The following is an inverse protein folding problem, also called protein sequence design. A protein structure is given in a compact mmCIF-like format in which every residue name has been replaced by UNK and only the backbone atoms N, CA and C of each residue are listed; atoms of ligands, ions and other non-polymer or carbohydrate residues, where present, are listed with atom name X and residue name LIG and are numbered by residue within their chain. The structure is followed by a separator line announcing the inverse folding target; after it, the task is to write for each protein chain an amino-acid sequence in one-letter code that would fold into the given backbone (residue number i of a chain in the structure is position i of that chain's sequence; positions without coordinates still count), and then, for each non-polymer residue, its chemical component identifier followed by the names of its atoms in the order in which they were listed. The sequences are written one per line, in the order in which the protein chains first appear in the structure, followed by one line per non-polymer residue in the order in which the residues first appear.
data_IF_948224346727
#
_entry.id   IF_948224346727
#
_cell.length_a   1.000
_cell.length_b   1.000
_cell.length_c   1.000
_cell.angle_alpha   90.00
_cell.angle_beta   90.00
_cell.angle_gamma   90.00
#
_symmetry.space_group_name_H-M   'P 1'
#
loop_
_entity.id
_entity.type
_entity.pdbx_description
1 polymer ?
#
# COMPACT_ATOMS: atom_id res chain seq x y z
N UNK A 1 -72.84 -28.79 -38.59
CA UNK A 1 -71.29 -29.37 -39.37
C UNK A 1 -70.31 -28.60 -38.94
N UNK A 2 -69.01 -29.67 -38.08
CA UNK A 2 -67.78 -28.82 -37.86
C UNK A 2 -67.07 -27.77 -39.01
N UNK A 3 -66.73 -26.65 -38.80
CA UNK A 3 -65.32 -26.06 -39.50
C UNK A 3 -64.40 -25.84 -37.99
N UNK A 4 -63.17 -26.45 -37.84
CA UNK A 4 -62.21 -26.26 -36.64
C UNK A 4 -61.27 -25.22 -37.67
N UNK A 5 -60.80 -24.18 -37.79
CA UNK A 5 -60.00 -23.04 -37.88
C UNK A 5 -58.67 -23.78 -36.70
N UNK A 6 -57.38 -23.68 -37.31
CA UNK A 6 -56.64 -24.13 -36.88
C UNK A 6 -55.70 -22.92 -36.44
N UNK A 7 -55.51 -23.22 -35.13
CA UNK A 7 -54.69 -21.96 -34.08
C UNK A 7 -53.36 -22.34 -34.16
N UNK A 8 -52.85 -21.19 -35.07
CA UNK A 8 -51.13 -21.00 -35.05
C UNK A 8 -50.73 -20.05 -34.55
N UNK A 9 -50.37 -20.15 -33.13
CA UNK A 9 -49.21 -19.22 -32.39
C UNK A 9 -47.87 -19.62 -31.92
N UNK A 10 -47.60 -19.76 -32.65
CA UNK A 10 -45.58 -18.62 -32.78
C UNK A 10 -45.04 -19.53 -30.92
N UNK A 11 -44.36 -20.15 -31.28
CA UNK A 11 -43.37 -20.65 -30.05
C UNK A 11 -42.08 -19.58 -30.33
N UNK A 12 -42.12 -18.76 -29.26
CA UNK A 12 -41.36 -17.73 -28.85
C UNK A 12 -39.85 -18.60 -28.46
N UNK A 13 -39.05 -18.54 -29.25
CA UNK A 13 -37.54 -18.79 -29.12
C UNK A 13 -37.08 -17.97 -28.51
N UNK A 14 -36.99 -17.76 -27.23
CA UNK A 14 -35.97 -16.98 -26.12
C UNK A 14 -34.48 -17.50 -26.57
N UNK A 15 -34.08 -16.62 -27.22
CA UNK A 15 -32.59 -16.22 -27.81
C UNK A 15 -31.78 -15.56 -26.68
N UNK A 16 -31.20 -16.38 -25.96
CA UNK A 16 -30.37 -16.50 -24.94
C UNK A 16 -29.15 -15.97 -25.64
N UNK A 17 -29.18 -14.53 -25.36
CA UNK A 17 -27.99 -13.79 -25.60
C UNK A 17 -27.43 -13.89 -24.49
N UNK A 18 -26.31 -15.18 -24.61
CA UNK A 18 -25.18 -15.57 -23.49
C UNK A 18 -24.18 -14.34 -24.12
N UNK A 19 -24.23 -13.28 -22.85
CA UNK A 19 -23.46 -12.36 -23.05
C UNK A 19 -22.35 -13.08 -22.04
N UNK A 20 -21.20 -13.51 -23.12
CA UNK A 20 -19.75 -14.04 -22.63
C UNK A 20 -19.24 -13.01 -22.12
N UNK A 21 -19.11 -13.09 -20.33
CA UNK A 21 -18.36 -11.69 -19.90
C UNK A 21 -16.71 -12.52 -20.42
N UNK A 22 -15.55 -11.60 -21.58
CA UNK A 22 -14.75 -12.16 -21.64
C UNK A 22 -13.75 -12.21 -20.70
N UNK A 23 -13.14 -13.03 -20.00
CA UNK A 23 -12.26 -12.51 -19.06
C UNK A 23 -11.31 -11.97 -19.79
N UNK A 24 -11.35 -10.54 -19.30
CA UNK A 24 -10.20 -10.31 -19.89
C UNK A 24 -8.72 -10.93 -19.41
N UNK A 25 -8.41 -11.48 -20.29
CA UNK A 25 -6.73 -11.67 -20.45
C UNK A 25 -6.11 -11.02 -19.77
N UNK A 26 -5.52 -10.99 -18.74
CA UNK A 26 -4.42 -10.77 -17.49
C UNK A 26 -3.24 -10.77 -19.06
N UNK A 27 -2.95 -9.33 -19.33
CA UNK A 27 -1.79 -9.03 -20.17
C UNK A 27 -0.57 -9.79 -19.58
N UNK A 28 -0.11 -10.70 -20.24
CA UNK A 28 1.56 -11.54 -19.51
C UNK A 28 2.71 -10.24 -19.38
N UNK A 29 2.35 -9.21 -18.12
CA UNK A 29 3.68 -8.76 -17.19
C UNK A 29 4.97 -9.16 -18.11
N UNK A 30 5.03 -7.89 -18.84
CA UNK A 30 6.70 -7.40 -18.88
C UNK A 30 6.56 -7.28 -17.15
N UNK A 31 8.26 -7.63 -16.70
CA UNK A 31 7.84 -7.46 -15.04
C UNK A 31 7.85 -6.48 -14.51
N UNK A 32 7.02 -5.80 -14.20
CA UNK A 32 7.22 -3.87 -13.55
C UNK A 32 7.65 -4.20 -12.26
N UNK A 33 8.47 -2.99 -12.30
CA UNK A 33 9.17 -3.06 -10.84
C UNK A 33 8.97 -3.32 -9.41
N UNK A 34 9.93 -4.58 -9.42
CA UNK A 34 9.63 -5.03 -8.21
C UNK A 34 9.88 -4.23 -6.69
N UNK A 35 8.76 -3.71 -6.09
CA UNK A 35 8.51 -3.06 -4.88
C UNK A 35 8.64 -3.57 -3.74
N UNK A 36 9.01 -2.94 -2.25
CA UNK A 36 8.09 -3.13 -0.79
C UNK A 36 7.89 -1.69 -0.32
N UNK A 37 6.55 -1.89 0.06
CA UNK A 37 6.35 -0.49 0.77
C UNK A 37 6.23 -0.57 2.32
N UNK A 38 7.08 0.21 3.14
CA UNK A 38 6.79 0.18 4.33
C UNK A 38 5.75 1.42 4.73
N UNK A 39 4.99 1.10 5.84
CA UNK A 39 4.31 2.30 5.96
C UNK A 39 3.56 2.70 6.91
N UNK A 40 2.84 3.49 7.55
CA UNK A 40 2.30 3.42 8.94
C UNK A 40 0.62 3.27 9.04
N UNK A 41 -0.02 3.55 7.92
CA UNK A 41 -1.34 3.23 7.53
C UNK A 41 -2.46 3.13 8.80
N UNK A 42 -2.23 4.39 9.52
CA UNK A 42 -2.97 4.85 10.97
C UNK A 42 -3.50 6.04 10.83
N UNK A 43 -2.63 6.74 11.26
CA UNK A 43 -3.32 8.19 11.62
C UNK A 43 -3.64 9.19 10.45
N UNK A 44 -3.04 9.14 9.17
CA UNK A 44 -3.78 10.17 7.97
C UNK A 44 -3.98 8.90 6.91
N UNK A 45 -5.12 9.18 5.98
CA UNK A 45 -5.52 8.62 5.15
C UNK A 45 -4.57 8.49 3.74
N UNK A 46 -3.55 9.08 3.60
CA UNK A 46 -2.64 9.93 2.70
C UNK A 46 -1.81 8.04 2.26
N UNK A 47 -1.58 6.99 3.19
CA UNK A 47 -1.45 5.76 2.32
C UNK A 47 -2.15 5.22 1.97
N UNK A 48 -3.49 4.87 2.55
CA UNK A 48 -4.74 4.38 1.78
C UNK A 48 -4.64 4.76 -0.15
N UNK A 49 -4.36 6.29 -0.11
CA UNK A 49 -4.35 6.77 -1.45
C UNK A 49 -3.56 6.09 -2.05
N UNK A 50 -2.14 5.82 -1.42
CA UNK A 50 -0.57 5.57 -1.93
C UNK A 50 -0.75 4.05 -2.22
N UNK A 51 -1.65 3.04 -1.45
CA UNK A 51 -1.59 1.70 -1.62
C UNK A 51 -2.67 1.55 -2.71
N UNK A 52 -3.61 2.13 -3.23
CA UNK A 52 -4.64 2.34 -3.90
C UNK A 52 -3.36 2.26 -5.00
N UNK A 53 -3.27 3.81 -5.74
CA UNK A 53 -2.22 3.77 -6.29
C UNK A 53 -1.05 2.82 -7.17
N UNK A 54 -0.71 2.11 -5.67
CA UNK A 54 0.38 1.49 -6.12
C UNK A 54 -0.09 -0.22 -6.51
N UNK A 55 -1.28 -0.62 -6.18
CA UNK A 55 -2.27 -1.34 -6.54
C UNK A 55 -2.59 -1.35 -8.32
N UNK A 56 -3.13 -0.49 -8.58
CA UNK A 56 -3.53 0.00 -9.83
C UNK A 56 -2.21 -0.66 -10.67
N UNK A 57 -1.19 0.52 -10.48
CA UNK A 57 0.76 0.13 -11.08
C UNK A 57 0.69 -1.21 -10.94
N UNK A 58 0.49 -1.82 -10.06
CA UNK A 58 0.85 -3.15 -10.21
C UNK A 58 -0.05 -4.23 -11.27
N UNK A 59 -1.56 -4.20 -11.12
CA UNK A 59 -2.34 -4.57 -12.20
C UNK A 59 -1.83 -4.09 -13.72
N UNK A 60 -1.86 -2.78 -13.82
CA UNK A 60 -0.96 -2.56 -14.85
C UNK A 60 0.46 -3.14 -15.44
N UNK A 61 0.71 -3.75 -14.59
CA UNK A 61 2.36 -4.20 -14.76
C UNK A 61 3.70 -3.23 -14.65
N UNK A 62 3.09 -2.12 -13.92
CA UNK A 62 4.15 -0.58 -14.01
C UNK A 62 5.22 -1.03 -12.79
N UNK A 63 4.16 -1.98 -11.79
CA UNK A 63 5.00 -2.17 -10.60
C UNK A 63 4.86 -3.86 -10.43
N UNK A 64 5.43 -3.88 -9.19
CA UNK A 64 5.46 -5.59 -8.73
C UNK A 64 5.62 -5.82 -7.34
N UNK A 65 4.20 -5.23 -5.97
CA UNK A 65 4.56 -5.47 -4.65
C UNK A 65 4.81 -6.75 -4.27
N UNK A 66 6.19 -6.66 -3.93
CA UNK A 66 6.45 -7.70 -3.10
C UNK A 66 6.17 -8.21 -1.93
N UNK A 67 5.49 -7.00 -1.50
CA UNK A 67 4.65 -6.67 0.46
C UNK A 67 4.78 -5.52 0.76
N UNK A 68 4.32 -5.44 1.93
CA UNK A 68 3.58 -4.25 2.69
C UNK A 68 4.00 -4.70 4.01
N UNK A 69 5.37 -3.67 4.56
CA UNK A 69 5.27 -3.59 5.76
C UNK A 69 5.07 -2.34 6.90
N UNK A 70 4.16 -2.59 7.92
CA UNK A 70 3.25 -1.97 8.87
C UNK A 70 4.63 -1.24 9.65
N UNK A 71 4.96 -0.40 9.90
CA UNK A 71 5.35 0.35 10.88
C UNK A 71 5.21 1.05 12.28
N UNK A 72 3.57 0.52 11.90
CA UNK A 72 2.36 0.89 13.07
C UNK A 72 2.04 0.19 14.13
N UNK A 73 2.42 0.24 15.23
CA UNK A 73 2.01 -0.69 16.40
C UNK A 73 0.22 -1.79 16.39
N UNK A 74 0.03 -1.02 15.72
CA UNK A 74 -1.96 -1.11 15.75
C UNK A 74 -2.29 -2.51 14.91
N UNK A 75 -2.64 -3.14 15.64
CA UNK A 75 -3.10 -4.30 15.44
C UNK A 75 -4.16 -4.32 13.94
N UNK A 76 -4.53 -3.17 13.93
CA UNK A 76 -5.48 -3.20 12.41
C UNK A 76 -4.91 -2.61 11.43
N UNK A 77 -3.66 -2.08 11.52
CA UNK A 77 -2.59 -1.58 10.13
C UNK A 77 -2.35 -2.78 9.35
N UNK A 78 -2.19 -3.66 9.82
CA UNK A 78 -1.74 -4.66 8.79
C UNK A 78 -3.24 -5.44 8.30
N UNK A 79 -4.37 -5.92 8.99
CA UNK A 79 -5.26 -6.62 8.19
C UNK A 79 -5.96 -5.50 6.99
N UNK A 80 -6.19 -3.98 7.86
CA UNK A 80 -6.25 -3.02 6.87
C UNK A 80 -5.57 -2.81 5.30
N UNK A 81 -4.09 -3.18 5.57
CA UNK A 81 -3.10 -3.07 4.03
C UNK A 81 -3.74 -4.72 3.26
N UNK A 82 -3.89 -5.66 3.88
CA UNK A 82 -4.65 -6.86 3.56
C UNK A 82 -5.68 -6.66 2.63
N UNK A 83 -7.13 -6.05 3.27
CA UNK A 83 -7.96 -5.86 2.91
C UNK A 83 -7.99 -4.85 1.41
N UNK A 84 -7.10 -3.38 1.30
CA UNK A 84 -6.89 -3.10 1.02
C UNK A 84 -6.46 -3.39 -0.46
N UNK A 85 -5.36 -4.64 -0.37
CA UNK A 85 -4.32 -5.21 -1.63
C UNK A 85 -5.63 -6.29 -2.53
N UNK A 86 -6.85 -6.62 -1.41
CA UNK A 86 -7.60 -7.59 -1.58
C UNK A 86 -8.82 -6.76 -2.41
N UNK A 87 -9.07 -5.67 -2.39
CA UNK A 87 -10.09 -4.91 -2.79
C UNK A 87 -9.53 -4.72 -4.14
N UNK A 88 -8.37 -4.83 -4.64
CA UNK A 88 -7.49 -4.32 -5.50
C UNK A 88 -7.08 -5.85 -6.48
N UNK A 89 -7.66 -7.12 -6.36
CA UNK A 89 -7.38 -8.36 -6.35
C UNK A 89 -6.24 -9.06 -6.53
N UNK A 90 -4.86 -8.59 -5.46
CA UNK A 90 -4.32 -8.52 -5.20
C UNK A 90 -3.85 -9.35 -3.63
N UNK A 91 -4.93 -9.76 -3.25
CA UNK A 91 -4.51 -10.57 -1.81
C UNK A 91 -3.50 -11.72 -1.41
N UNK A 92 -2.72 -11.86 -2.29
CA UNK A 92 -1.96 -12.54 -2.17
C UNK A 92 -0.34 -11.85 -2.14
N UNK A 93 -0.66 -10.45 -1.94
CA UNK A 93 0.61 -10.11 -1.74
C UNK A 93 0.85 -9.83 -0.22
N UNK A 94 2.15 -10.83 0.26
CA UNK A 94 2.07 -10.95 1.44
C UNK A 94 2.39 -9.67 2.53
N UNK A 95 1.86 -9.36 3.87
CA UNK A 95 1.95 -8.22 4.36
C UNK A 95 2.60 -8.75 5.95
N UNK A 96 3.30 -7.69 6.70
CA UNK A 96 3.70 -7.85 8.20
C UNK A 96 3.27 -6.80 8.84
N UNK A 97 3.69 -6.83 10.19
CA UNK A 97 3.35 -6.29 11.03
C UNK A 97 4.18 -6.11 12.57
N UNK A 98 4.94 -4.50 12.60
CA UNK A 98 6.28 -4.61 13.60
C UNK A 98 5.04 -5.03 14.98
N UNK A 99 5.93 -5.46 15.71
CA UNK A 99 5.78 -5.43 17.14
C UNK A 99 6.21 -5.02 18.46
N UNK A 100 5.68 -4.14 19.47
CA UNK A 100 4.85 -5.13 20.24
C UNK A 100 3.64 -4.92 19.17
N UNK A 101 1.92 -5.29 19.32
CA UNK A 101 0.84 -5.31 18.79
C UNK A 101 0.26 -4.19 19.75
N UNK A 102 -0.58 -3.15 19.91
CA UNK A 102 -1.44 -2.77 20.35
C UNK A 102 -2.98 -2.26 19.96
N UNK A 103 -3.89 -2.57 20.78
CA UNK A 103 -5.40 -1.97 20.80
C UNK A 103 -5.23 -0.66 20.37
N UNK A 104 -4.26 0.18 20.11
CA UNK A 104 -4.66 1.47 19.22
C UNK A 104 -5.37 1.37 18.33
N UNK A 105 -6.02 2.33 18.55
CA UNK A 105 -6.63 3.49 17.55
C UNK A 105 -6.22 4.81 17.03
N UNK A 106 -6.35 5.42 15.72
CA UNK A 106 -6.22 6.95 15.56
C UNK A 106 -6.99 7.74 16.37
N UNK A 107 -6.58 8.80 17.16
CA UNK A 107 -7.42 9.48 18.12
C UNK A 107 -6.72 11.59 17.40
N UNK A 108 -7.50 12.36 16.73
CA UNK A 108 -7.28 13.44 16.65
C UNK A 108 -7.21 14.20 17.56
N UNK A 109 -6.33 14.38 19.20
CA UNK A 109 -6.37 15.42 20.32
C UNK A 109 -6.58 16.49 19.92
N UNK A 110 -5.79 17.28 19.07
CA UNK A 110 -5.52 18.77 18.98
C UNK A 110 -6.59 19.31 17.85
N UNK A 111 -6.57 18.90 16.51
CA UNK A 111 -7.64 19.79 15.40
C UNK A 111 -8.42 18.99 15.64
N UNK A 112 -9.31 17.79 15.81
CA UNK A 112 -10.38 16.64 16.36
C UNK A 112 -11.25 16.90 14.72
N UNK A 113 -10.24 17.02 14.38
CA UNK A 113 -11.10 16.78 12.50
C UNK A 113 -10.37 15.37 12.06
N UNK A 114 -9.47 14.58 12.03
CA UNK A 114 -9.28 13.62 11.74
C UNK A 114 -9.62 12.26 12.50
N UNK A 115 -10.47 11.37 12.13
CA UNK A 115 -10.90 10.15 12.46
C UNK A 115 -10.41 8.89 12.39
N UNK A 116 -10.46 7.84 13.44
CA UNK A 116 -9.86 6.37 12.66
C UNK A 116 -10.55 6.07 11.47
N UNK A 117 -9.61 4.81 10.95
CA UNK A 117 -10.32 4.65 9.36
C UNK A 117 -9.53 3.39 9.57
N UNK A 118 -8.68 3.23 9.96
CA UNK A 118 -7.40 1.73 9.76
C UNK A 118 -8.18 0.27 10.38
N UNK A 119 -8.94 0.35 11.68
CA UNK A 119 -10.05 -0.27 12.33
C UNK A 119 -11.57 -0.70 11.03
N UNK A 120 -12.28 0.18 10.90
CA UNK A 120 -13.25 0.48 10.23
C UNK A 120 -12.94 -0.45 8.93
N UNK A 121 -11.56 -0.17 8.38
CA UNK A 121 -11.11 -1.06 6.74
C UNK A 121 -10.87 -2.36 6.85
N UNK A 122 -10.44 -2.77 8.19
CA UNK A 122 -10.25 -3.81 8.74
C UNK A 122 -10.95 -4.90 8.92
N UNK A 123 -12.06 -4.11 9.65
CA UNK A 123 -13.56 -4.80 9.76
C UNK A 123 -14.72 -4.54 8.75
N UNK A 124 -14.57 -3.49 8.12
CA UNK A 124 -15.96 -3.75 7.03
C UNK A 124 -15.40 -4.51 5.49
N UNK A 125 -14.00 -4.63 5.61
CA UNK A 125 -13.84 -5.04 3.83
C UNK A 125 -13.02 -6.51 4.00
N UNK A 126 -13.08 -7.31 2.93
CA UNK A 126 -12.33 -8.83 2.82
C UNK A 126 -11.04 -8.54 3.05
N UNK A 127 -10.18 -9.31 3.73
CA UNK A 127 -8.78 -9.07 3.59
C UNK A 127 -8.17 -10.93 3.61
N UNK A 128 -6.86 -11.20 3.28
CA UNK A 128 -6.66 -12.57 3.69
C UNK A 128 -5.88 -12.50 4.88
N UNK A 129 -5.28 -11.45 5.51
CA UNK A 129 -5.06 -11.12 7.10
C UNK A 129 -6.19 -10.67 7.42
N UNK A 130 -6.59 -11.50 8.63
CA UNK A 130 -7.59 -11.14 9.27
C UNK A 130 -7.22 -11.02 10.77
N UNK A 131 -6.31 -10.99 11.07
CA UNK A 131 -5.41 -10.32 12.65
C UNK A 131 -3.85 -10.31 12.18
N UNK A 132 -3.41 -9.84 12.86
CA UNK A 132 -2.20 -9.10 12.75
C UNK A 132 -1.22 -10.06 13.78
N UNK A 133 -1.74 -10.97 14.60
CA UNK A 133 -1.17 -11.64 14.84
C UNK A 133 0.26 -12.63 14.43
N UNK A 134 -0.85 -13.06 13.06
CA UNK A 134 -0.62 -14.18 12.23
C UNK A 134 0.22 -13.04 10.87
N UNK A 135 0.29 -11.90 11.17
CA UNK A 135 1.38 -11.55 10.02
C UNK A 135 2.81 -11.77 10.71
N UNK A 136 3.91 -11.89 9.47
CA UNK A 136 5.64 -11.88 10.13
C UNK A 136 5.96 -10.81 10.30
N UNK A 137 6.77 -10.79 11.01
CA UNK A 137 7.20 -9.46 11.52
C UNK A 137 8.08 -8.61 10.29
N UNK A 138 7.97 -7.27 10.04
CA UNK A 138 8.97 -6.56 9.09
C UNK A 138 10.49 -6.87 8.77
N UNK A 139 11.11 -7.45 9.48
CA UNK A 139 12.18 -7.80 9.24
C UNK A 139 12.42 -9.27 8.73
N UNK A 140 11.29 -10.17 8.95
CA UNK A 140 11.48 -11.60 8.28
C UNK A 140 10.45 -11.32 6.82
N UNK A 141 9.85 -10.93 6.86
CA UNK A 141 9.27 -9.92 5.07
C UNK A 141 10.00 -9.33 4.37
N UNK A 142 11.07 -8.51 4.99
CA UNK A 142 12.33 -7.67 4.23
C UNK A 142 13.20 -8.92 4.00
N UNK A 143 13.66 -10.31 4.75
CA UNK A 143 14.50 -11.13 4.48
C UNK A 143 14.30 -11.86 3.27
N UNK A 144 12.96 -12.41 3.12
CA UNK A 144 12.59 -13.23 2.37
C UNK A 144 12.23 -12.73 0.85
N UNK A 145 11.38 -11.37 0.92
CA UNK A 145 11.47 -10.77 -0.35
C UNK A 145 12.90 -10.49 -0.83
N UNK A 146 14.18 -9.84 0.36
CA UNK A 146 15.22 -9.68 -0.93
C UNK A 146 15.98 -10.78 -0.55
N UNK A 147 16.36 -11.79 -0.16
CA UNK A 147 17.16 -13.08 -0.23
C UNK A 147 16.33 -13.92 -1.42
N UNK A 148 15.05 -13.74 -2.31
CA UNK A 148 14.72 -14.22 -2.99
C UNK A 148 14.91 -13.10 -4.15
N UNK A 149 15.28 -11.91 -4.21
CA UNK A 149 15.25 -11.24 -5.04
C UNK A 149 16.68 -11.05 -5.93
N UNK A 150 16.33 -10.63 -7.00
CA UNK A 150 17.79 -10.35 -8.11
C UNK A 150 18.65 -9.64 -7.29
N UNK A 151 20.51 -9.31 -7.81
CA UNK A 151 20.68 -8.36 -7.06
C UNK A 151 20.27 -7.13 -8.27
N UNK A 152 20.60 -5.74 -6.78
CA UNK A 152 19.98 -4.24 -7.66
C UNK A 152 18.89 -4.32 -8.10
N UNK A 153 17.73 -4.86 -7.97
CA UNK A 153 16.56 -5.09 -8.52
C UNK A 153 15.00 -4.50 -7.62
N UNK A 154 15.69 -4.20 -6.41
CA UNK A 154 13.85 -3.99 -5.93
C UNK A 154 14.24 -2.73 -5.18
N UNK A 155 12.91 -2.06 -5.22
CA UNK A 155 13.08 -1.00 -4.53
C UNK A 155 12.11 -0.69 -3.13
N UNK A 156 12.76 -0.43 -1.84
CA UNK A 156 12.41 0.09 -0.78
C UNK A 156 11.45 1.14 -1.22
N UNK A 157 10.05 1.96 -0.26
CA UNK A 157 9.57 2.23 -0.54
C UNK A 157 9.06 2.90 0.56
N UNK A 158 9.32 3.96 1.30
CA UNK A 158 8.92 3.98 2.95
C UNK A 158 8.04 5.74 3.17
N UNK A 159 7.13 5.33 3.52
CA UNK A 159 5.73 6.36 3.44
C UNK A 159 5.43 6.63 4.88
N UNK A 160 5.84 6.18 5.40
CA UNK A 160 5.85 5.98 7.48
C UNK A 160 7.24 6.65 7.76
N UNK A 161 7.23 5.54 9.15
CA UNK A 161 8.27 5.50 10.07
C UNK A 161 9.37 4.64 9.43
N UNK A 162 10.82 4.64 9.90
CA UNK A 162 11.52 4.63 9.34
C UNK A 162 12.40 3.15 10.50
N UNK A 163 11.64 2.85 11.31
CA UNK A 163 12.22 1.61 12.59
C UNK A 163 12.24 0.14 12.04
N UNK A 164 11.07 -0.60 11.41
CA UNK A 164 11.50 -1.22 10.08
C UNK A 164 12.94 -1.41 9.48
N UNK A 165 13.22 -0.55 8.84
CA UNK A 165 14.00 -0.58 8.34
C UNK A 165 15.49 -0.19 9.00
N UNK A 166 15.29 0.42 10.05
CA UNK A 166 16.40 0.14 11.04
C UNK A 166 16.75 -1.35 11.76
N UNK A 167 15.92 -1.79 11.80
CA UNK A 167 15.64 -3.64 12.72
C UNK A 167 16.16 -4.33 11.65
N UNK A 168 15.79 -3.86 10.38
CA UNK A 168 16.13 -4.76 9.06
C UNK A 168 17.72 -4.59 9.16
N UNK A 169 18.32 -3.47 8.93
CA UNK A 169 19.70 -2.60 9.29
C UNK A 169 20.73 -3.74 10.20
N UNK A 170 20.15 -3.84 11.77
CA UNK A 170 20.61 -4.26 12.58
C UNK A 170 20.62 -5.90 12.51
N UNK A 171 19.99 -6.20 11.87
CA UNK A 171 19.30 -7.52 11.86
C UNK A 171 20.94 -8.54 11.15
N UNK A 172 20.78 -9.41 11.95
CA UNK A 172 22.45 -10.61 11.23
C UNK A 172 21.74 -11.31 10.18
N UNK A 173 22.30 -12.33 9.81
CA UNK A 173 22.52 -13.62 8.62
C UNK A 173 21.65 -14.33 10.03
N UNK A 174 20.22 -15.06 9.11
CA UNK A 174 19.95 -16.08 10.07
C UNK A 174 19.51 -16.79 8.82
N UNK A 175 18.25 -18.22 9.30
CA UNK A 175 18.33 -19.06 7.81
C UNK A 175 17.49 -19.08 6.82
N UNK A 176 17.05 -17.28 6.22
CA UNK A 176 16.58 -17.11 5.42
C UNK A 176 17.77 -16.68 4.10
N UNK A 177 18.77 -15.96 5.10
CA UNK A 177 19.97 -15.61 4.39
C UNK A 177 21.56 -15.43 4.79
N UNK A 178 22.30 -15.99 4.90
CA UNK A 178 23.48 -15.96 5.11
C UNK A 178 23.81 -14.58 5.03
N UNK A 179 23.48 -13.60 4.77
CA UNK A 179 23.91 -11.81 4.47
C UNK A 179 23.08 -11.29 5.90
N UNK A 180 23.50 -10.69 6.70
CA UNK A 180 23.09 -9.60 7.17
C UNK A 180 22.29 -8.53 6.71
N UNK A 181 21.35 -8.15 7.57
CA UNK A 181 20.47 -7.10 6.97
C UNK A 181 21.23 -6.07 6.04
N UNK A 182 22.35 -5.19 6.25
CA UNK A 182 23.08 -4.23 5.68
C UNK A 182 23.75 -4.87 4.64
N UNK A 183 24.44 -5.92 4.53
CA UNK A 183 24.70 -6.63 3.37
C UNK A 183 23.52 -6.99 2.34
N UNK A 184 22.88 -7.79 2.60
CA UNK A 184 21.65 -7.69 2.08
C UNK A 184 20.47 -6.49 1.21
N UNK A 185 20.33 -5.63 1.92
CA UNK A 185 20.29 -4.00 1.22
C UNK A 185 21.28 -4.02 0.35
N UNK A 186 22.36 -4.00 0.73
CA UNK A 186 23.72 -3.46 0.07
C UNK A 186 23.69 -4.54 -1.25
N UNK A 187 22.91 -5.57 -1.25
CA UNK A 187 23.03 -6.50 -2.12
C UNK A 187 21.65 -6.14 -2.98
N UNK A 188 20.96 -6.38 -2.44
CA UNK A 188 19.56 -6.51 -3.69
C UNK A 188 18.67 -5.35 -3.71
N UNK A 189 18.91 -4.17 -3.38
CA UNK A 189 17.99 -2.94 -3.25
C UNK A 189 18.38 -1.78 -4.19
N UNK A 190 18.20 -1.58 -5.30
CA UNK A 190 18.46 -0.43 -6.44
C UNK A 190 18.62 0.90 -5.67
N UNK A 191 17.16 1.22 -4.84
CA UNK A 191 17.13 2.25 -3.95
C UNK A 191 16.19 2.46 -3.33
N UNK A 192 16.29 3.22 -2.09
CA UNK A 192 15.44 3.63 -1.55
C UNK A 192 14.57 4.83 -1.68
N UNK A 193 13.37 5.00 -1.88
CA UNK A 193 12.76 6.08 -1.36
C UNK A 193 12.25 6.38 -0.16
N UNK A 194 11.72 7.25 0.43
CA UNK A 194 11.93 7.42 1.70
C UNK A 194 10.76 9.11 1.06
N UNK A 195 9.54 8.84 1.59
CA UNK A 195 8.58 10.74 1.82
C UNK A 195 8.92 10.47 3.29
N UNK A 196 9.71 12.05 3.64
CA UNK A 196 10.05 12.48 4.85
C UNK A 196 11.21 13.04 5.08
N UNK A 197 10.94 13.86 5.88
CA UNK A 197 12.03 15.49 6.17
C UNK A 197 11.09 17.16 5.08
N UNK A 198 12.00 18.17 5.13
CA UNK A 198 11.41 19.23 4.63
C UNK A 198 13.08 19.78 4.40
N UNK A 199 12.66 20.40 3.16
CA UNK A 199 14.23 20.61 2.45
C UNK A 199 14.13 22.36 1.58
N UNK A 200 15.12 23.38 2.05
CA UNK A 200 16.23 22.45 1.85
C UNK A 200 16.78 22.17 3.71
N UNK A 201 15.36 22.44 5.16
CA UNK A 201 15.75 22.70 6.71
C UNK A 201 14.47 22.37 6.86
N UNK A 202 14.00 21.69 8.01
CA UNK A 202 12.84 21.52 8.44
C UNK A 202 12.17 20.49 9.17
N UNK A 203 11.13 20.33 9.75
CA UNK A 203 10.61 19.20 10.81
C UNK A 203 9.30 18.73 10.11
N UNK A 204 9.82 17.00 10.17
CA UNK A 204 8.52 16.46 9.22
C UNK A 204 7.99 15.24 10.11
N UNK A 205 7.06 14.54 10.35
CA UNK A 205 6.40 13.60 10.92
C UNK A 205 7.34 12.41 10.90
N UNK A 206 7.42 12.27 9.45
CA UNK A 206 8.00 10.43 9.61
C UNK A 206 9.34 10.46 9.93
N UNK A 207 9.86 11.46 10.00
CA UNK A 207 11.25 11.76 10.67
C UNK A 207 11.55 11.93 11.94
N UNK A 208 10.41 13.21 12.69
CA UNK A 208 10.83 13.41 14.10
C UNK A 208 9.53 12.88 15.19
N UNK A 209 8.77 12.51 14.34
CA UNK A 209 7.12 12.50 15.19
C UNK A 209 7.63 11.14 16.40
N UNK A 210 7.71 9.65 15.72
CA UNK A 210 7.64 8.56 16.70
C UNK A 210 8.69 8.32 17.48
N UNK A 211 9.89 8.18 15.67
CA UNK A 211 10.79 6.97 16.12
C UNK A 211 12.10 7.89 15.52
N UNK A 212 12.73 9.59 15.87
CA UNK A 212 13.56 9.64 15.53
C UNK A 212 15.03 9.20 15.52
N UNK A 213 14.97 8.68 16.34
CA UNK A 213 16.61 7.59 16.47
C UNK A 213 16.87 6.87 15.74
N UNK A 214 15.71 5.52 15.29
CA UNK A 214 15.89 4.69 13.64
C UNK A 214 15.79 5.64 12.62
N UNK A 215 15.49 7.01 12.43
CA UNK A 215 15.54 7.92 11.85
C UNK A 215 17.08 8.16 11.17
N UNK A 216 17.64 8.58 12.17
CA UNK A 216 19.32 8.86 12.21
C UNK A 216 20.20 7.72 12.17
N UNK A 217 19.58 6.87 12.85
CA UNK A 217 19.81 5.48 12.54
C UNK A 217 19.97 4.85 10.97
N UNK A 218 18.85 4.76 10.34
CA UNK A 218 18.97 4.47 8.99
C UNK A 218 20.09 5.69 8.04
N UNK A 219 19.70 6.86 8.26
CA UNK A 219 20.65 8.27 7.32
C UNK A 219 22.33 7.71 7.82
N UNK A 220 22.56 7.13 9.06
CA UNK A 220 23.91 7.33 9.49
C UNK A 220 24.32 5.76 8.88
N UNK A 221 23.65 4.82 8.78
CA UNK A 221 24.00 3.40 8.56
C UNK A 221 23.87 2.92 7.39
N UNK A 222 23.12 3.64 6.29
CA UNK A 222 22.60 3.12 5.16
C UNK A 222 23.88 2.97 3.90
N UNK A 223 23.55 1.40 3.43
CA UNK A 223 24.91 1.36 2.19
C UNK A 223 25.06 2.68 1.20
N UNK A 224 25.78 2.81 1.14
CA UNK A 224 26.69 4.45 0.32
C UNK A 224 26.42 3.51 -1.07
N UNK A 225 26.20 2.87 -1.26
CA UNK A 225 26.14 1.50 -2.46
C UNK A 225 24.93 1.68 -3.43
N UNK A 226 23.85 2.22 -2.53
CA UNK A 226 22.48 1.88 -2.82
C UNK A 226 21.99 3.74 -1.99
N UNK A 227 21.41 4.01 -3.63
CA UNK A 227 20.63 5.09 -4.25
C UNK A 227 19.68 5.47 -2.72
N UNK A 228 19.32 6.98 -2.58
CA UNK A 228 18.23 7.24 -1.69
C UNK A 228 17.46 8.28 -2.27
N UNK A 229 16.77 8.50 -2.48
CA UNK A 229 15.61 9.66 -3.16
C UNK A 229 14.43 10.40 -1.40
N UNK A 230 14.96 11.27 -1.43
CA UNK A 230 14.09 11.88 -0.21
C UNK A 230 12.65 12.75 -1.16
N UNK A 231 11.77 12.43 -0.72
CA UNK A 231 10.69 13.23 -0.93
C UNK A 231 9.82 14.47 0.08
N UNK A 232 10.14 15.30 0.43
CA UNK A 232 10.08 16.19 1.19
C UNK A 232 8.60 16.85 1.28
N UNK A 233 8.11 16.68 2.55
CA UNK A 233 6.24 17.41 2.93
C UNK A 233 6.55 18.54 1.65
N UNK A 234 7.14 18.96 1.50
CA UNK A 234 6.85 20.52 0.75
C UNK A 234 6.91 20.12 -1.01
N UNK A 235 6.61 18.55 -0.99
CA UNK A 235 6.42 18.27 -2.29
C UNK A 235 4.50 17.74 -2.77
N UNK A 236 4.29 17.36 -1.52
CA UNK A 236 2.81 17.18 -1.48
C UNK A 236 1.79 17.98 -0.57
N UNK A 237 2.40 18.96 0.15
CA UNK A 237 1.60 20.25 0.72
C UNK A 237 0.75 20.35 -0.13
N UNK A 238 0.94 20.88 -1.24
CA UNK A 238 0.06 21.48 -2.12
C UNK A 238 -1.06 20.25 -3.08
N UNK A 239 -0.60 18.83 -2.66
CA UNK A 239 -1.25 17.82 -3.66
C UNK A 239 -2.42 17.58 -2.71
N UNK A 240 -3.68 17.38 -3.06
CA UNK A 240 -5.07 16.92 -2.27
C UNK A 240 -5.80 16.05 -3.08
N UNK A 241 -5.76 15.21 -2.08
CA UNK A 241 -6.90 13.82 -2.52
C UNK A 241 -8.01 13.54 -1.60
N UNK A 242 -8.55 12.90 -2.24
CA UNK A 242 -10.08 12.34 -1.92
C UNK A 242 -11.14 14.05 -2.24
N UNK A 243 -10.80 14.76 -2.40
CA UNK A 243 -11.58 15.60 -2.98
C UNK A 243 -12.56 15.60 -4.57
N UNK A 244 -13.73 15.78 -4.64
CA UNK A 244 -14.30 16.04 -6.30
C UNK A 244 -13.18 15.73 -7.09
N UNK A 245 -13.42 15.05 -8.05
CA UNK A 245 -14.71 14.13 -8.36
C UNK A 245 -14.79 12.81 -7.52
N UNK A 246 -13.47 12.37 -7.13
CA UNK A 246 -13.43 11.52 -6.55
C UNK A 246 -14.91 10.71 -5.44
N UNK A 247 -15.13 11.31 -4.48
CA UNK A 247 -16.02 11.31 -3.25
C UNK A 247 -17.84 11.36 -4.29
N UNK A 248 -18.25 12.02 -5.56
CA UNK A 248 -19.13 12.20 -6.27
C UNK A 248 -19.10 11.26 -7.43
N UNK A 249 -17.75 10.45 -7.98
CA UNK A 249 -18.37 9.68 -8.76
C UNK A 249 -18.49 8.58 -8.20
N UNK A 250 -17.86 7.52 -7.54
CA UNK A 250 -17.81 6.57 -6.85
C UNK A 250 -18.46 6.37 -5.29
N UNK A 251 -19.68 5.46 -5.01
CA UNK A 251 -20.60 5.34 -4.23
C UNK A 251 -19.52 4.57 -2.88
N UNK A 252 -19.27 5.01 -1.72
CA UNK A 252 -18.19 4.71 -0.81
C UNK A 252 -18.67 2.73 -0.52
N UNK A 253 -20.16 2.56 -0.93
CA UNK A 253 -20.02 0.72 -0.57
C UNK A 253 -19.18 0.10 -1.37
N UNK A 254 -19.00 0.59 -2.58
CA UNK A 254 -18.55 0.31 -3.76
C UNK A 254 -17.20 0.09 -3.69
N UNK A 255 -16.18 1.14 -2.77
CA UNK A 255 -15.26 1.54 -2.85
C UNK A 255 -14.65 1.96 -1.49
N UNK A 256 -13.39 0.55 -1.23
CA UNK A 256 -12.74 0.75 0.04
C UNK A 256 -12.22 1.99 0.43
N UNK A 257 -12.01 2.51 -0.80
CA UNK A 257 -10.67 4.53 -0.69
C UNK A 257 -11.51 4.97 -0.07
N UNK A 258 -13.10 5.25 -0.81
CA UNK A 258 -13.61 6.37 -1.03
C UNK A 258 -13.87 5.72 0.59
N UNK A 259 -14.41 4.98 1.08
CA UNK A 259 -14.98 5.10 2.80
C UNK A 259 -13.64 5.40 3.34
N UNK A 260 -12.50 4.76 3.14
CA UNK A 260 -11.31 5.31 4.11
C UNK A 260 -11.44 6.82 4.23
N UNK A 261 -11.65 7.51 3.21
CA UNK A 261 -11.51 8.74 2.95
C UNK A 261 -12.33 9.66 3.60
N UNK A 262 -13.22 8.90 3.49
CA UNK A 262 -14.91 9.54 4.37
C UNK A 262 -14.53 9.10 5.93
N UNK A 263 -13.88 8.31 6.03
CA UNK A 263 -14.12 7.96 7.93
C UNK A 263 -12.75 8.50 8.63
N UNK A 264 -11.75 9.49 7.70
CA UNK A 264 -10.82 10.09 8.15
C UNK A 264 -11.33 11.37 8.55
N UNK A 265 -12.29 11.78 8.08
CA UNK A 265 -12.79 12.98 7.98
C UNK A 265 -14.07 13.61 7.15
N UNK A 266 -15.17 13.62 7.56
CA UNK A 266 -16.45 14.52 6.93
C UNK A 266 -16.24 15.65 6.43
N UNK A 267 -15.08 16.64 5.98
CA UNK A 267 -14.70 17.76 5.40
C UNK A 267 -13.12 17.84 4.62
N UNK A 268 -12.10 17.00 5.22
CA UNK A 268 -11.01 17.24 4.99
C UNK A 268 -10.50 16.16 3.58
N UNK A 269 -9.55 17.19 3.39
CA UNK A 269 -8.66 16.32 2.29
C UNK A 269 -7.14 16.55 2.05
N UNK A 270 -7.07 15.48 2.14
CA UNK A 270 -5.64 14.73 2.66
C UNK A 270 -4.51 15.40 1.71
N UNK A 271 -3.39 15.30 2.11
CA UNK A 271 -2.44 15.58 1.14
C UNK A 271 -1.77 14.15 1.21
N UNK A 272 -1.58 13.94 -0.63
CA UNK A 272 -0.74 12.91 -1.12
C UNK A 272 0.62 13.12 -0.89
N UNK A 273 1.16 13.28 -0.27
CA UNK A 273 3.12 13.48 0.00
C UNK A 273 3.17 12.31 -0.29
N UNK A 274 2.47 11.32 -0.70
CA UNK A 274 3.14 10.00 -0.87
C UNK A 274 3.06 9.69 -2.05
N UNK A 275 2.45 10.23 -3.28
CA UNK A 275 1.61 9.91 -4.64
C UNK A 275 3.36 10.53 -5.18
N UNK A 276 3.79 11.47 -4.82
CA UNK A 276 4.93 12.40 -5.92
C UNK A 276 5.90 11.33 -6.12
N UNK A 277 6.29 10.69 -4.70
CA UNK A 277 7.57 9.28 -4.49
C UNK A 277 6.96 8.56 -5.84
N UNK A 278 5.65 7.74 -5.52
CA UNK A 278 5.84 6.89 -6.43
C UNK A 278 5.52 6.99 -7.73
N UNK A 279 4.68 7.91 -8.34
CA UNK A 279 4.96 8.63 -9.46
C UNK A 279 5.73 8.97 -10.60
N UNK A 280 6.30 9.80 -9.57
CA UNK A 280 7.83 10.38 -10.19
C UNK A 280 8.64 9.71 -10.99
N UNK A 281 9.04 8.18 -10.54
CA UNK A 281 9.76 7.13 -10.67
C UNK A 281 9.04 7.00 -11.76
N UNK A 282 7.92 6.70 -12.16
CA UNK A 282 7.28 5.79 -13.22
C UNK A 282 7.02 6.39 -14.63
N UNK A 283 7.29 8.32 -14.75
CA UNK A 283 7.58 9.13 -15.23
C UNK A 283 8.91 8.63 -16.28
N UNK A 284 10.03 8.03 -15.54
CA UNK A 284 11.25 8.18 -16.02
C UNK A 284 11.88 6.48 -16.43
N UNK A 285 10.43 5.38 -16.63
CA UNK A 285 10.39 4.50 -17.06
C UNK A 285 9.97 4.33 -18.71
N UNK A 286 9.81 5.22 -19.07
CA UNK A 286 9.52 5.55 -20.37
C UNK A 286 10.36 6.28 -21.38
#
# INVERSE_FOLDING_TARGET
MRARTPTAFLLFSSSLLSLTAAAAAKPSRGGGQPIIIDTDLFGDVDDVGALTIANVLHNCGLADIKGIAINTHSKYGAPAASAICTHFGNGDVPVAAIRPLTDETFFDDWEYVRGEYASKVAYNWPGTLTNASLAPTPVELYRKVLAAASNKSLHLISIGFLTNIADLLRSNADHISPLGGRELLAAKVSELIIMGGRYPSGWEYNFGGTDPNSTAYVLDHWPRTVAVTFSGGELGGSIYSGQRPLMEQTPSVDSLTVSAYQWVSTFHVSHLNVAAGIISKFRRLH
#
